data_IF_530729259162
#
_entry.id   IF_530729259162
#
_cell.length_a   1.000
_cell.length_b   1.000
_cell.length_c   1.000
_cell.angle_alpha   90.00
_cell.angle_beta   90.00
_cell.angle_gamma   90.00
#
_symmetry.space_group_name_H-M   'P 1'
#
loop_
_entity.id
_entity.type
_entity.pdbx_description
1 polymer ?
#
# COMPACT_ATOMS: atom_id res chain seq x y z
N UNK A 1 -59.03 5.02 104.69
CA UNK A 1 -60.35 5.08 105.74
C UNK A 1 -61.03 4.06 104.63
N UNK A 2 -61.45 3.59 106.08
CA UNK A 2 -63.25 3.92 106.55
C UNK A 2 -64.12 3.06 105.66
N UNK A 3 -64.90 2.16 105.69
CA UNK A 3 -65.76 1.94 107.00
C UNK A 3 -66.42 0.43 105.94
N UNK A 4 -66.84 -0.99 107.01
CA UNK A 4 -67.49 -0.95 107.83
C UNK A 4 -68.86 -1.07 107.45
N UNK A 5 -69.50 -2.36 107.09
CA UNK A 5 -70.28 -3.04 107.97
C UNK A 5 -70.64 -4.68 107.14
N UNK A 6 -70.50 -6.05 107.57
CA UNK A 6 -70.52 -6.93 108.76
C UNK A 6 -72.43 -6.83 108.66
N UNK A 7 -74.04 -7.75 108.49
CA UNK A 7 -74.44 -8.09 109.01
C UNK A 7 -74.35 -9.38 108.50
N UNK A 8 -75.12 -10.67 109.72
CA UNK A 8 -75.03 -12.48 109.49
C UNK A 8 -75.90 -12.77 108.72
N UNK A 9 -76.54 -13.93 109.03
CA UNK A 9 -77.94 -14.05 108.30
C UNK A 9 -78.85 -15.38 109.44
N UNK A 10 -80.07 -15.26 108.58
CA UNK A 10 -81.13 -16.13 109.23
C UNK A 10 -81.41 -17.26 108.55
N UNK A 11 -81.66 -18.17 108.86
CA UNK A 11 -82.32 -19.64 108.76
C UNK A 11 -84.17 -19.61 109.31
N UNK A 12 -85.07 -19.99 108.98
CA UNK A 12 -86.09 -20.97 109.43
C UNK A 12 -86.74 -21.78 108.62
N UNK A 13 -86.22 -23.37 108.93
CA UNK A 13 -87.09 -24.08 109.23
C UNK A 13 -88.21 -24.16 108.61
N UNK A 14 -88.62 -25.66 108.28
CA UNK A 14 -89.98 -25.84 107.51
C UNK A 14 -89.35 -27.36 107.27
N UNK A 15 -89.95 -28.14 107.77
CA UNK A 15 -90.59 -29.59 107.58
C UNK A 15 -90.78 -30.26 106.14
N UNK A 16 -90.30 -30.85 105.60
CA UNK A 16 -90.42 -32.81 106.30
C UNK A 16 -92.06 -33.13 105.71
N UNK A 17 -92.57 -33.46 104.44
CA UNK A 17 -93.63 -34.15 104.04
C UNK A 17 -93.00 -34.90 102.91
N UNK A 18 -92.95 -36.17 103.12
CA UNK A 18 -93.43 -37.25 102.01
C UNK A 18 -92.70 -37.82 101.19
N UNK A 19 -91.50 -38.78 102.08
CA UNK A 19 -91.26 -40.42 101.91
C UNK A 19 -92.62 -40.92 100.84
N UNK A 20 -91.89 -41.43 99.67
CA UNK A 20 -92.24 -42.60 99.24
C UNK A 20 -93.53 -42.72 98.43
N UNK A 21 -92.89 -41.91 96.62
CA UNK A 21 -93.04 -42.68 95.74
C UNK A 21 -91.88 -42.51 94.43
N UNK A 22 -91.75 -43.54 93.68
CA UNK A 22 -91.03 -44.14 92.59
C UNK A 22 -89.93 -43.02 92.38
N UNK A 23 -88.43 -43.82 93.22
CA UNK A 23 -87.30 -43.20 92.56
C UNK A 23 -86.75 -43.83 91.58
N UNK A 24 -87.48 -44.66 90.64
CA UNK A 24 -86.46 -45.04 89.48
C UNK A 24 -87.06 -44.58 88.05
N UNK A 25 -88.08 -43.41 88.42
CA UNK A 25 -88.32 -42.50 87.29
C UNK A 25 -87.52 -41.83 86.52
N UNK A 26 -86.99 -40.72 87.59
CA UNK A 26 -85.96 -39.39 87.48
C UNK A 26 -84.68 -39.61 87.68
N UNK A 27 -83.81 -40.76 87.91
CA UNK A 27 -82.76 -41.21 88.29
C UNK A 27 -82.47 -41.69 86.86
N UNK A 28 -83.05 -42.22 85.86
CA UNK A 28 -82.91 -42.72 84.70
C UNK A 28 -82.47 -41.39 83.74
N UNK A 29 -83.42 -40.66 84.28
CA UNK A 29 -83.21 -39.37 83.20
C UNK A 29 -82.26 -38.43 83.18
N UNK A 30 -81.72 -38.08 84.63
CA UNK A 30 -80.26 -37.73 84.75
C UNK A 30 -79.15 -38.05 84.43
N UNK A 31 -78.95 -38.98 84.62
CA UNK A 31 -77.52 -39.61 84.03
C UNK A 31 -78.09 -39.75 82.31
N UNK A 32 -78.89 -39.98 81.65
CA UNK A 32 -78.64 -39.72 80.16
C UNK A 32 -78.67 -38.35 79.82
N UNK A 33 -79.26 -37.55 80.72
CA UNK A 33 -79.00 -35.80 80.08
C UNK A 33 -77.12 -35.66 80.21
N UNK A 34 -76.63 -36.43 81.48
CA UNK A 34 -75.25 -36.18 81.64
C UNK A 34 -75.06 -36.81 80.37
N UNK A 35 -74.74 -37.96 80.44
CA UNK A 35 -73.96 -39.02 79.17
C UNK A 35 -74.20 -38.08 77.67
N UNK A 36 -75.70 -37.48 77.42
CA UNK A 36 -76.13 -36.56 76.69
C UNK A 36 -74.84 -35.05 76.08
N UNK A 37 -75.21 -34.50 77.18
CA UNK A 37 -74.14 -33.29 77.17
C UNK A 37 -72.68 -33.98 77.64
N UNK A 38 -72.12 -34.71 77.83
CA UNK A 38 -71.20 -35.16 77.63
C UNK A 38 -70.53 -35.57 76.21
N UNK A 39 -71.28 -36.35 75.61
CA UNK A 39 -71.87 -36.91 73.97
C UNK A 39 -71.67 -35.76 73.11
N UNK A 40 -72.40 -34.44 73.21
CA UNK A 40 -72.63 -33.46 72.63
C UNK A 40 -71.58 -32.15 72.81
N UNK A 41 -70.47 -32.57 74.06
CA UNK A 41 -69.40 -32.20 74.16
C UNK A 41 -68.37 -32.67 73.79
N UNK A 42 -67.77 -33.55 73.70
CA UNK A 42 -67.22 -34.70 72.64
C UNK A 42 -67.42 -34.46 71.44
N UNK A 43 -68.54 -34.44 70.61
CA UNK A 43 -69.34 -34.13 69.64
C UNK A 43 -68.38 -32.84 69.02
N UNK A 44 -68.75 -31.99 69.92
CA UNK A 44 -68.61 -30.31 69.80
C UNK A 44 -66.53 -30.38 69.99
N UNK A 45 -66.14 -31.16 70.96
CA UNK A 45 -64.78 -31.37 70.70
C UNK A 45 -63.94 -31.94 69.21
N UNK A 46 -64.61 -33.03 69.03
CA UNK A 46 -64.51 -33.52 67.88
C UNK A 46 -64.29 -32.57 66.77
N UNK A 47 -65.35 -32.01 66.42
CA UNK A 47 -65.55 -30.59 65.62
C UNK A 47 -64.21 -29.87 65.28
N UNK A 48 -64.28 -29.29 66.78
CA UNK A 48 -63.03 -28.51 66.58
C UNK A 48 -62.04 -29.01 66.78
N UNK A 49 -61.52 -30.18 66.47
CA UNK A 49 -60.19 -30.61 66.33
C UNK A 49 -59.99 -30.76 64.64
N UNK A 50 -61.37 -31.05 64.33
CA UNK A 50 -61.41 -31.66 62.73
C UNK A 50 -61.00 -30.33 61.85
N UNK A 51 -61.81 -29.31 62.33
CA UNK A 51 -61.91 -27.98 62.07
C UNK A 51 -60.22 -27.48 62.31
N UNK A 52 -59.85 -27.47 63.09
CA UNK A 52 -58.56 -27.13 63.49
C UNK A 52 -57.54 -28.10 62.56
N UNK A 53 -57.43 -29.34 62.75
CA UNK A 53 -56.98 -30.10 61.17
C UNK A 53 -57.25 -29.11 59.89
N UNK A 54 -58.24 -29.06 59.17
CA UNK A 54 -58.83 -28.55 58.10
C UNK A 54 -58.16 -27.17 57.81
N UNK A 55 -58.02 -26.35 58.80
CA UNK A 55 -57.09 -24.52 58.77
C UNK A 55 -55.30 -25.24 58.63
N UNK A 56 -55.35 -26.08 59.49
CA UNK A 56 -53.71 -26.31 59.53
C UNK A 56 -53.22 -26.92 57.89
N UNK A 57 -54.26 -27.97 57.89
CA UNK A 57 -53.81 -28.46 56.14
C UNK A 57 -54.06 -27.00 55.22
N UNK A 58 -55.29 -26.28 54.74
CA UNK A 58 -55.16 -25.03 54.23
C UNK A 58 -54.33 -23.88 54.19
N UNK A 59 -53.66 -24.08 55.71
CA UNK A 59 -52.34 -23.23 55.58
C UNK A 59 -51.32 -23.35 54.99
N UNK A 60 -50.68 -25.08 55.23
CA UNK A 60 -49.87 -25.58 54.90
C UNK A 60 -49.80 -25.56 52.99
N UNK A 61 -51.37 -25.63 52.67
CA UNK A 61 -51.32 -25.45 50.88
C UNK A 61 -51.18 -24.30 50.67
N UNK A 62 -51.83 -22.96 51.14
CA UNK A 62 -50.95 -21.77 50.80
C UNK A 62 -49.70 -21.31 51.22
N UNK A 63 -49.08 -21.76 52.10
CA UNK A 63 -47.45 -21.77 51.94
C UNK A 63 -46.98 -21.85 50.99
N UNK A 64 -47.37 -23.67 50.77
CA UNK A 64 -46.45 -24.27 49.46
C UNK A 64 -46.78 -23.39 47.96
N UNK A 65 -47.89 -23.02 48.12
CA UNK A 65 -48.61 -22.23 46.91
C UNK A 65 -48.18 -21.15 47.14
N UNK A 66 -47.48 -20.25 48.02
CA UNK A 66 -47.03 -19.18 47.70
C UNK A 66 -45.30 -19.66 47.45
N UNK A 67 -45.00 -20.66 48.61
CA UNK A 67 -43.48 -20.21 47.97
C UNK A 67 -43.22 -21.04 46.48
N UNK A 68 -43.96 -21.93 45.53
CA UNK A 68 -44.23 -21.95 44.13
C UNK A 68 -44.00 -21.14 42.96
N UNK A 69 -45.14 -19.83 44.21
CA UNK A 69 -45.00 -18.58 43.26
C UNK A 69 -43.89 -18.04 43.72
N UNK A 70 -43.77 -17.42 44.31
CA UNK A 70 -42.22 -16.79 44.67
C UNK A 70 -40.67 -17.22 43.89
N UNK A 71 -40.89 -18.60 43.59
CA UNK A 71 -39.93 -19.70 42.74
C UNK A 71 -40.19 -19.30 41.39
N UNK A 72 -41.30 -19.08 41.09
CA UNK A 72 -41.79 -18.58 39.73
C UNK A 72 -41.15 -17.75 39.23
N UNK A 73 -41.69 -16.20 40.07
CA UNK A 73 -41.43 -15.31 40.07
C UNK A 73 -39.14 -14.78 39.92
N UNK A 74 -39.20 -16.01 40.71
CA UNK A 74 -37.55 -15.58 40.70
C UNK A 74 -37.28 -16.58 39.41
N UNK A 75 -37.27 -17.60 38.89
CA UNK A 75 -37.31 -18.17 37.59
C UNK A 75 -37.38 -17.65 36.41
N UNK A 76 -38.63 -16.90 36.94
CA UNK A 76 -38.89 -15.85 35.09
C UNK A 76 -37.86 -14.49 35.33
N UNK A 77 -37.56 -13.99 36.65
CA UNK A 77 -36.76 -12.96 36.49
C UNK A 77 -35.11 -13.03 36.23
N UNK A 78 -34.75 -14.81 36.57
CA UNK A 78 -33.39 -14.84 35.65
C UNK A 78 -33.83 -15.21 34.73
N UNK A 79 -33.94 -16.09 33.73
CA UNK A 79 -34.63 -16.28 32.72
C UNK A 79 -34.33 -14.73 31.72
N UNK A 80 -35.26 -13.85 32.36
CA UNK A 80 -35.38 -12.69 31.83
C UNK A 80 -33.88 -11.83 31.98
N UNK A 81 -33.51 -11.89 32.47
CA UNK A 81 -31.88 -11.51 33.03
C UNK A 81 -31.04 -12.55 31.71
N UNK A 82 -31.08 -13.71 31.90
CA UNK A 82 -30.52 -14.15 31.22
C UNK A 82 -30.92 -13.78 29.58
N UNK A 83 -31.69 -13.55 29.15
CA UNK A 83 -32.07 -13.67 27.66
C UNK A 83 -31.93 -11.90 27.73
N UNK A 84 -31.63 -11.20 28.35
CA UNK A 84 -31.36 -10.08 28.31
C UNK A 84 -29.64 -9.69 28.28
N UNK A 85 -28.90 -10.63 28.63
CA UNK A 85 -27.42 -10.71 28.34
C UNK A 85 -27.46 -11.32 26.92
N UNK A 86 -27.95 -12.38 27.09
CA UNK A 86 -27.73 -13.36 25.62
C UNK A 86 -28.38 -12.06 24.23
N UNK A 87 -28.65 -11.52 24.22
CA UNK A 87 -29.80 -10.44 23.35
C UNK A 87 -28.14 -9.34 23.30
N UNK A 88 -27.39 -8.77 24.69
CA UNK A 88 -26.14 -8.26 24.59
C UNK A 88 -25.50 -8.53 23.75
N UNK A 89 -24.86 -9.43 24.14
CA UNK A 89 -23.73 -10.56 23.48
C UNK A 89 -23.94 -10.40 22.18
N UNK A 90 -25.23 -11.00 21.81
CA UNK A 90 -25.43 -11.00 20.31
C UNK A 90 -24.98 -9.71 19.67
N UNK A 91 -25.61 -8.97 20.21
CA UNK A 91 -25.47 -7.51 19.47
C UNK A 91 -23.75 -6.62 19.56
N UNK A 92 -22.78 -7.31 20.52
CA UNK A 92 -22.07 -7.11 20.62
C UNK A 92 -21.02 -7.70 19.15
N UNK A 93 -21.16 -9.19 19.10
CA UNK A 93 -21.26 -10.16 17.97
C UNK A 93 -21.11 -9.47 16.50
N UNK A 94 -22.30 -8.83 16.05
CA UNK A 94 -23.09 -8.18 15.70
C UNK A 94 -21.99 -7.32 14.85
N UNK A 95 -21.41 -6.54 16.20
CA UNK A 95 -21.36 -4.86 15.85
C UNK A 95 -19.64 -5.41 15.38
N UNK A 96 -19.00 -6.22 15.79
CA UNK A 96 -17.74 -6.71 15.93
C UNK A 96 -17.81 -7.53 14.67
N UNK A 97 -18.79 -8.11 13.84
CA UNK A 97 -18.47 -8.63 12.93
C UNK A 97 -18.20 -7.66 11.98
N UNK A 98 -19.59 -7.09 11.75
CA UNK A 98 -19.61 -5.59 10.74
C UNK A 98 -18.25 -4.72 10.64
N UNK A 99 -17.96 -4.71 11.83
CA UNK A 99 -16.45 -4.05 12.39
C UNK A 99 -14.99 -4.30 10.94
N UNK A 100 -15.20 -5.95 11.28
CA UNK A 100 -14.06 -7.06 10.65
C UNK A 100 -14.31 -6.85 9.43
N UNK A 101 -15.68 -6.89 8.95
CA UNK A 101 -16.06 -6.57 7.25
C UNK A 101 -15.77 -5.94 6.99
N UNK A 102 -16.25 -4.48 7.49
CA UNK A 102 -15.37 -3.39 6.96
C UNK A 102 -14.12 -3.08 6.89
N UNK A 103 -13.10 -3.74 7.62
CA UNK A 103 -12.14 -3.74 8.42
C UNK A 103 -11.44 -4.40 6.81
N UNK A 104 -11.75 -5.54 6.33
CA UNK A 104 -11.58 -6.36 5.54
C UNK A 104 -11.61 -5.41 3.87
N UNK A 105 -13.24 -5.05 3.96
CA UNK A 105 -12.95 -4.35 2.34
C UNK A 105 -12.17 -3.06 2.37
N UNK A 106 -11.66 -2.43 3.24
CA UNK A 106 -11.01 -1.12 3.05
C UNK A 106 -9.49 -1.79 3.32
N UNK A 107 -8.88 -3.03 3.84
CA UNK A 107 -7.68 -3.55 3.40
C UNK A 107 -7.54 -3.73 1.72
N UNK A 108 -8.74 -4.90 1.53
CA UNK A 108 -8.79 -4.89 0.24
C UNK A 108 -9.11 -3.35 -1.07
N UNK A 109 -9.37 -2.82 -0.40
CA UNK A 109 -9.44 -1.16 -1.52
C UNK A 109 -8.24 -0.84 -1.58
N UNK A 110 -7.38 -0.86 -0.18
CA UNK A 110 -6.19 -0.43 0.12
C UNK A 110 -5.23 -1.46 -1.07
N UNK A 111 -5.22 -2.36 -0.97
CA UNK A 111 -4.44 -3.37 -1.80
C UNK A 111 -4.14 -2.94 -2.78
N UNK A 112 -5.69 -3.05 -4.01
CA UNK A 112 -5.83 -3.08 -5.31
C UNK A 112 -4.95 -1.38 -5.46
N UNK A 113 -5.19 -0.45 -5.17
CA UNK A 113 -4.80 0.90 -5.22
C UNK A 113 -3.17 0.76 -5.18
N UNK A 114 -2.80 0.10 -4.51
CA UNK A 114 -1.09 0.08 -4.20
C UNK A 114 -0.74 -1.24 -5.42
N UNK A 115 -1.24 -1.86 -5.91
CA UNK A 115 -0.97 -2.76 -7.15
C UNK A 115 -1.54 -1.78 -8.25
N UNK A 116 -2.38 -1.01 -8.31
CA UNK A 116 -2.41 -0.20 -9.45
C UNK A 116 -1.25 0.84 -9.27
N UNK A 117 -1.34 1.63 -8.42
CA UNK A 117 0.33 2.00 -8.41
C UNK A 117 1.62 1.69 -8.74
N UNK A 118 1.99 0.29 -8.42
CA UNK A 118 2.96 -0.22 -8.82
C UNK A 118 2.84 -0.71 -10.03
N UNK A 119 1.87 -1.01 -10.96
CA UNK A 119 1.54 -1.07 -12.05
C UNK A 119 2.12 0.07 -12.58
N UNK A 120 1.53 0.88 -12.31
CA UNK A 120 1.77 2.63 -13.46
C UNK A 120 3.18 3.16 -13.14
N UNK A 121 3.92 2.80 -11.75
CA UNK A 121 5.41 2.96 -11.91
C UNK A 121 6.10 1.97 -12.81
N UNK A 122 5.90 1.10 -12.38
CA UNK A 122 6.27 -0.21 -13.65
C UNK A 122 6.34 0.23 -15.15
N UNK A 123 5.02 0.61 -15.43
CA UNK A 123 4.93 1.29 -16.85
C UNK A 123 5.61 2.20 -17.46
N UNK A 124 5.51 3.38 -16.28
CA UNK A 124 6.37 4.54 -16.64
C UNK A 124 8.11 3.99 -16.48
N UNK A 125 8.78 3.56 -15.71
CA UNK A 125 9.52 2.97 -16.01
C UNK A 125 9.79 1.98 -17.12
N UNK A 126 9.18 1.59 -17.82
CA UNK A 126 9.61 0.66 -18.61
C UNK A 126 9.78 1.72 -19.99
N UNK A 127 8.51 2.66 -20.70
CA UNK A 127 8.52 3.75 -21.42
C UNK A 127 10.20 4.61 -21.24
N UNK A 128 10.32 4.84 -19.97
CA UNK A 128 11.63 5.39 -19.85
C UNK A 128 12.90 5.02 -20.59
N UNK A 129 13.34 3.22 -19.95
CA UNK A 129 13.87 2.87 -20.32
C UNK A 129 14.03 2.71 -22.07
N UNK A 130 12.85 2.22 -22.58
CA UNK A 130 12.78 2.32 -23.96
C UNK A 130 13.09 3.63 -24.57
N UNK A 131 12.99 4.78 -24.02
CA UNK A 131 13.35 5.92 -24.41
C UNK A 131 14.85 5.84 -24.53
N UNK A 132 15.73 5.93 -23.27
CA UNK A 132 16.94 5.61 -23.22
C UNK A 132 17.33 4.69 -24.53
N UNK A 133 16.78 3.66 -24.35
CA UNK A 133 17.71 2.52 -25.77
C UNK A 133 17.49 2.84 -26.74
N UNK A 134 16.38 3.49 -26.96
CA UNK A 134 16.19 4.32 -28.54
C UNK A 134 16.91 5.51 -28.78
N UNK A 135 17.41 6.88 -27.49
CA UNK A 135 18.21 7.55 -27.61
C UNK A 135 19.58 6.95 -27.71
N UNK A 136 20.05 5.40 -27.43
CA UNK A 136 21.26 4.93 -27.18
C UNK A 136 21.94 4.59 -28.39
N UNK A 137 20.27 3.70 -29.29
CA UNK A 137 20.23 3.39 -30.35
C UNK A 137 20.87 4.21 -31.63
N UNK A 138 19.77 5.65 -31.03
CA UNK A 138 20.14 6.25 -32.42
C UNK A 138 21.67 7.09 -32.24
N UNK A 139 22.01 7.04 -30.79
CA UNK A 139 23.51 7.45 -31.12
C UNK A 139 24.72 6.77 -31.26
N UNK A 140 24.13 5.54 -31.16
CA UNK A 140 25.33 4.61 -31.66
C UNK A 140 24.85 4.56 -33.69
N UNK A 141 23.97 4.55 -33.85
CA UNK A 141 23.62 4.93 -35.22
C UNK A 141 23.76 5.84 -36.47
N UNK A 142 23.74 6.77 -35.61
CA UNK A 142 24.84 8.49 -35.86
C UNK A 142 26.02 8.11 -35.69
N UNK A 143 26.61 7.14 -34.75
CA UNK A 143 28.25 6.90 -34.86
C UNK A 143 29.05 6.09 -35.47
N UNK A 144 27.95 4.90 -35.78
CA UNK A 144 28.03 3.94 -36.56
C UNK A 144 27.58 4.18 -37.98
N UNK A 145 27.38 5.30 -38.25
CA UNK A 145 27.13 5.37 -40.09
C UNK A 145 28.32 5.34 -41.04
N UNK A 146 28.85 4.39 -41.19
CA UNK A 146 29.49 4.32 -42.50
C UNK A 146 29.69 5.34 -43.64
N UNK A 147 30.15 5.71 -44.00
CA UNK A 147 30.31 6.95 -44.52
C UNK A 147 29.76 6.08 -46.30
N UNK A 148 28.99 6.08 -46.90
CA UNK A 148 28.68 5.68 -48.23
C UNK A 148 29.50 6.09 -49.16
N UNK A 149 29.54 5.71 -50.43
CA UNK A 149 30.48 6.34 -51.54
C UNK A 149 29.85 7.83 -51.88
N UNK A 150 28.64 8.33 -51.71
CA UNK A 150 28.33 9.17 -51.86
C UNK A 150 28.17 10.39 -51.27
N UNK A 151 28.55 9.57 -49.69
CA UNK A 151 28.86 10.63 -48.54
C UNK A 151 30.24 11.17 -48.65
N UNK A 152 31.31 10.27 -49.38
CA UNK A 152 32.56 10.84 -49.77
C UNK A 152 32.94 11.68 -50.50
N UNK A 153 32.05 11.34 -51.59
CA UNK A 153 32.13 12.61 -52.99
C UNK A 153 31.71 13.48 -53.02
N UNK A 154 30.36 13.56 -52.08
CA UNK A 154 29.81 15.12 -51.36
C UNK A 154 31.03 15.58 -50.59
N UNK A 155 31.93 14.89 -49.62
CA UNK A 155 32.62 15.64 -48.71
C UNK A 155 33.95 16.42 -49.78
N UNK A 156 33.99 15.23 -50.83
CA UNK A 156 35.42 16.47 -51.54
C UNK A 156 34.99 17.04 -52.43
N UNK A 157 33.50 17.51 -52.76
CA UNK A 157 32.89 18.45 -53.43
C UNK A 157 33.10 19.71 -52.53
N UNK A 158 33.12 19.40 -51.34
CA UNK A 158 32.80 20.74 -50.29
C UNK A 158 34.00 21.11 -49.64
N UNK A 159 35.18 20.05 -49.59
CA UNK A 159 36.03 20.37 -49.30
C UNK A 159 36.87 21.45 -50.70
N UNK A 160 36.45 20.98 -51.89
CA UNK A 160 36.96 22.05 -52.72
C UNK A 160 36.44 23.53 -52.63
N UNK A 161 35.30 23.37 -52.51
CA UNK A 161 34.46 24.57 -52.05
C UNK A 161 34.94 25.23 -50.73
N UNK A 162 35.36 24.54 -49.44
CA UNK A 162 36.41 25.56 -48.76
C UNK A 162 37.35 26.19 -49.34
N UNK A 163 38.53 25.41 -49.69
CA UNK A 163 39.51 25.94 -50.13
C UNK A 163 39.59 27.12 -51.10
N UNK A 164 38.46 26.94 -51.97
CA UNK A 164 37.99 28.26 -52.81
C UNK A 164 37.63 29.57 -51.86
N UNK A 165 36.98 29.63 -51.14
CA UNK A 165 36.18 30.30 -49.86
C UNK A 165 37.04 30.91 -49.41
N UNK A 166 38.64 29.92 -48.84
CA UNK A 166 39.53 30.83 -47.95
C UNK A 166 40.70 31.33 -48.62
N UNK A 167 40.61 31.28 -50.03
CA UNK A 167 41.11 32.57 -50.76
C UNK A 167 40.82 33.68 -51.32
N UNK A 168 39.03 34.09 -50.58
CA UNK A 168 38.59 34.98 -50.67
C UNK A 168 38.11 35.73 -49.37
N UNK A 169 38.51 34.92 -48.55
CA UNK A 169 37.99 35.25 -46.75
C UNK A 169 38.91 36.18 -46.28
N UNK A 170 38.40 37.30 -45.55
CA UNK A 170 39.41 37.97 -44.75
C UNK A 170 39.44 37.71 -43.16
N UNK A 171 38.57 36.61 -42.56
CA UNK A 171 39.00 36.36 -41.67
C UNK A 171 38.27 34.69 -41.60
N UNK A 172 39.73 34.01 -41.05
CA UNK A 172 39.86 32.45 -41.06
C UNK A 172 39.74 31.77 -39.90
N UNK A 173 38.96 30.36 -38.99
CA UNK A 173 39.18 29.82 -37.99
C UNK A 173 38.89 28.25 -38.48
N UNK A 174 39.58 27.81 -37.23
CA UNK A 174 39.61 26.02 -37.19
C UNK A 174 39.05 25.32 -38.17
N UNK A 175 38.06 25.44 -38.22
CA UNK A 175 36.50 25.06 -38.83
C UNK A 175 36.36 25.65 -40.45
N UNK A 176 37.11 26.40 -40.82
CA UNK A 176 37.58 27.26 -42.30
C UNK A 176 38.03 25.95 -43.34
N UNK A 177 39.05 25.46 -42.81
CA UNK A 177 40.35 24.53 -43.52
C UNK A 177 39.74 22.79 -43.85
N UNK A 178 39.53 22.71 -44.73
CA UNK A 178 39.12 21.63 -45.40
C UNK A 178 40.30 20.55 -44.76
N UNK A 179 40.49 20.31 -43.76
CA UNK A 179 41.74 19.43 -43.06
C UNK A 179 41.00 17.79 -43.70
N UNK A 180 42.53 16.93 -44.68
CA UNK A 180 42.24 16.46 -45.18
C UNK A 180 42.23 14.81 -44.62
N UNK A 181 40.88 14.90 -43.66
CA UNK A 181 39.91 13.65 -43.02
C UNK A 181 38.68 13.50 -43.01
N UNK A 182 37.90 12.32 -43.34
CA UNK A 182 36.74 12.21 -43.30
C UNK A 182 36.05 12.60 -41.91
N UNK A 183 36.05 12.52 -41.04
CA UNK A 183 35.39 13.46 -39.82
C UNK A 183 36.49 14.86 -39.94
N UNK A 184 35.48 15.85 -39.25
CA UNK A 184 35.65 17.07 -39.07
C UNK A 184 36.15 16.63 -37.52
N UNK A 185 37.77 17.64 -37.49
CA UNK A 185 38.86 17.20 -36.01
C UNK A 185 38.36 18.73 -35.66
N UNK A 186 37.73 19.00 -34.58
CA UNK A 186 38.03 19.34 -33.02
C UNK A 186 39.22 19.71 -32.56
N UNK A 187 40.03 19.09 -32.53
CA UNK A 187 41.31 19.22 -32.25
C UNK A 187 42.74 18.78 -33.02
N UNK A 188 44.28 19.05 -32.94
CA UNK A 188 45.00 19.04 -33.83
C UNK A 188 45.16 17.70 -33.73
N UNK A 189 44.64 16.82 -32.26
CA UNK A 189 45.15 15.48 -32.24
C UNK A 189 44.11 14.24 -33.14
N UNK A 190 43.05 14.95 -33.37
CA UNK A 190 42.18 14.40 -34.25
C UNK A 190 42.33 14.16 -35.61
N UNK A 191 43.70 14.69 -35.87
CA UNK A 191 44.23 14.52 -37.20
C UNK A 191 45.43 13.22 -37.18
N UNK A 192 44.83 12.50 -37.36
CA UNK A 192 46.27 11.15 -37.62
C UNK A 192 46.68 10.77 -39.20
N UNK A 193 47.58 10.43 -39.00
CA UNK A 193 48.19 9.90 -40.33
C UNK A 193 47.61 8.93 -41.05
N UNK A 194 46.80 7.72 -39.82
CA UNK A 194 45.95 6.92 -40.37
C UNK A 194 44.71 7.53 -41.06
N UNK A 195 43.92 8.43 -40.17
CA UNK A 195 42.91 9.49 -40.86
C UNK A 195 43.07 10.32 -42.35
N UNK A 196 43.91 10.82 -42.19
CA UNK A 196 44.86 11.28 -43.52
C UNK A 196 45.11 10.58 -44.95
N UNK A 197 45.97 8.64 -44.11
CA UNK A 197 46.16 7.98 -45.54
C UNK A 197 44.38 7.62 -46.16
N UNK A 198 43.32 7.25 -45.08
CA UNK A 198 42.06 7.32 -45.94
C UNK A 198 41.56 8.26 -46.47
N UNK A 199 42.11 9.55 -46.11
CA UNK A 199 41.00 10.22 -47.32
C UNK A 199 41.65 10.54 -48.35
N UNK A 200 43.27 10.78 -48.55
CA UNK A 200 44.07 10.79 -49.61
C UNK A 200 44.11 9.49 -50.18
N UNK A 201 44.03 8.52 -49.79
CA UNK A 201 44.11 6.93 -50.85
C UNK A 201 42.73 6.85 -50.97
N UNK A 202 41.51 7.58 -50.48
CA UNK A 202 40.25 7.21 -50.81
C UNK A 202 40.11 6.63 -52.71
N UNK A 203 39.90 5.62 -52.95
CA UNK A 203 39.59 5.32 -54.26
C UNK A 203 38.16 5.99 -54.80
N UNK A 204 37.35 7.09 -54.27
CA UNK A 204 36.10 7.70 -54.45
C UNK A 204 36.71 9.09 -54.88
N UNK A 205 37.62 9.23 -54.93
CA UNK A 205 38.37 10.93 -55.61
C UNK A 205 38.27 10.82 -56.94
N UNK A 206 37.44 11.79 -57.80
CA UNK A 206 36.95 12.29 -58.63
C UNK A 206 38.34 12.19 -60.05
N UNK A 207 39.81 12.31 -59.36
CA UNK A 207 40.60 12.64 -60.04
C UNK A 207 41.35 11.55 -60.81
N UNK A 208 42.01 11.80 -62.23
CA UNK A 208 42.54 10.85 -62.39
C UNK A 208 43.73 10.66 -62.92
N UNK A 209 44.55 11.51 -61.71
CA UNK A 209 46.04 11.47 -61.10
C UNK A 209 46.07 10.29 -60.10
N UNK A 210 47.85 9.63 -60.29
CA UNK A 210 48.12 8.41 -59.45
C UNK A 210 47.80 9.10 -57.65
N UNK A 211 47.54 8.42 -57.20
CA UNK A 211 48.04 8.22 -55.86
C UNK A 211 48.95 8.83 -55.10
N UNK A 212 50.42 8.94 -55.91
CA UNK A 212 51.59 9.52 -55.84
C UNK A 212 51.50 11.04 -55.75
N UNK A 213 50.79 11.66 -57.26
CA UNK A 213 50.62 12.79 -57.30
C UNK A 213 49.19 13.47 -56.56
N UNK A 214 48.23 12.94 -55.77
CA UNK A 214 47.76 13.69 -55.60
C UNK A 214 48.05 13.92 -53.63
N UNK A 215 49.37 12.85 -53.35
CA UNK A 215 50.02 13.03 -52.27
C UNK A 215 50.91 14.33 -52.47
N UNK A 216 51.65 14.72 -53.68
CA UNK A 216 52.19 15.69 -54.11
C UNK A 216 51.73 17.08 -54.07
N UNK A 217 50.20 16.67 -54.58
CA UNK A 217 49.47 17.92 -54.47
C UNK A 217 49.10 18.62 -52.56
N UNK A 218 48.77 17.08 -52.02
CA UNK A 218 47.94 17.92 -50.61
C UNK A 218 49.27 18.19 -49.95
N UNK A 219 50.86 17.77 -50.59
CA UNK A 219 51.50 18.41 -49.51
C UNK A 219 52.10 19.82 -50.24
N UNK A 220 52.00 20.39 -51.53
CA UNK A 220 51.84 21.45 -51.99
C UNK A 220 51.21 22.47 -51.21
N UNK A 221 50.10 22.07 -51.00
CA UNK A 221 48.32 22.84 -50.32
C UNK A 221 49.28 22.93 -49.16
N UNK A 222 49.11 22.29 -48.32
CA UNK A 222 49.36 22.16 -46.69
C UNK A 222 50.89 22.85 -46.59
N UNK A 223 51.86 22.59 -47.16
CA UNK A 223 53.28 23.01 -47.10
C UNK A 223 53.51 24.58 -46.50
N UNK A 224 54.05 24.31 -45.13
CA UNK A 224 54.33 25.20 -44.12
C UNK A 224 55.05 26.49 -44.67
N UNK A 225 55.61 26.63 -46.01
CA UNK A 225 56.23 28.26 -46.60
C UNK A 225 54.86 28.83 -47.21
N UNK A 226 53.91 28.05 -47.67
CA UNK A 226 52.87 28.57 -48.43
C UNK A 226 51.74 28.85 -47.33
N UNK A 227 51.29 28.11 -46.21
CA UNK A 227 50.30 28.17 -45.33
C UNK A 227 50.65 29.11 -44.17
N UNK A 228 51.68 29.03 -44.24
CA UNK A 228 52.16 30.20 -42.87
C UNK A 228 51.93 31.34 -43.83
N UNK A 229 52.59 31.82 -45.11
CA UNK A 229 52.54 32.96 -45.69
C UNK A 229 51.01 33.58 -46.08
N UNK A 230 50.40 32.55 -46.92
CA UNK A 230 49.02 33.07 -47.17
C UNK A 230 47.69 32.65 -46.39
N UNK A 231 48.00 32.18 -45.30
CA UNK A 231 46.86 31.77 -44.81
C UNK A 231 46.53 32.21 -43.34
N UNK A 232 47.58 31.25 -42.57
CA UNK A 232 47.85 31.89 -41.20
C UNK A 232 47.35 33.42 -40.54
N UNK A 233 47.95 33.88 -41.49
CA UNK A 233 47.59 35.34 -41.20
C UNK A 233 46.01 36.19 -41.27
N UNK A 234 45.45 35.66 -41.63
CA UNK A 234 43.97 35.77 -41.99
C UNK A 234 43.32 34.60 -40.64
N UNK A 235 44.00 33.80 -40.16
CA UNK A 235 43.27 33.54 -39.31
C UNK A 235 43.15 34.36 -38.01
N UNK A 236 42.20 34.16 -36.76
CA UNK A 236 42.09 34.82 -35.63
C UNK A 236 42.97 34.12 -34.88
N UNK A 237 43.61 35.13 -33.95
CA UNK A 237 45.30 34.69 -33.14
C UNK A 237 44.29 34.28 -32.12
N UNK A 238 43.40 33.65 -31.48
CA UNK A 238 43.12 32.69 -30.71
C UNK A 238 42.90 30.98 -31.16
N UNK A 239 43.02 31.16 -32.65
CA UNK A 239 43.06 30.04 -33.03
C UNK A 239 44.34 29.65 -34.24
N UNK A 240 45.45 30.61 -34.21
CA UNK A 240 46.33 30.66 -35.29
C UNK A 240 47.01 29.56 -35.20
N UNK A 241 47.76 28.98 -33.52
CA UNK A 241 48.71 28.07 -32.43
C UNK A 241 47.92 26.84 -33.45
N UNK A 242 46.65 26.59 -32.85
CA UNK A 242 45.77 25.29 -33.15
C UNK A 242 45.63 25.50 -34.63
N UNK A 243 45.61 25.93 -35.25
CA UNK A 243 45.62 25.95 -37.17
C UNK A 243 46.86 25.76 -37.33
N UNK A 244 48.06 26.32 -36.74
CA UNK A 244 49.22 25.86 -37.38
C UNK A 244 50.12 24.71 -36.98
N UNK A 245 49.42 24.44 -35.90
CA UNK A 245 49.50 22.96 -35.34
C UNK A 245 49.33 21.63 -36.05
N UNK A 246 47.80 22.27 -35.87
CA UNK A 246 47.19 20.98 -37.35
C UNK A 246 47.94 20.97 -38.92
N UNK A 247 47.89 22.05 -39.21
CA UNK A 247 48.50 22.26 -40.40
C UNK A 247 50.08 21.36 -40.94
N UNK A 248 50.52 21.09 -39.14
CA UNK A 248 51.97 20.82 -39.53
C UNK A 248 52.37 19.22 -39.20
N UNK A 249 50.78 18.57 -38.97
CA UNK A 249 50.39 17.13 -38.17
C UNK A 249 49.73 16.62 -39.86
N UNK A 250 49.26 17.52 -40.35
CA UNK A 250 48.98 17.17 -41.97
C UNK A 250 50.48 17.01 -42.71
N UNK A 251 50.96 18.21 -42.95
CA UNK A 251 52.49 17.83 -43.66
C UNK A 251 53.18 16.61 -43.46
N UNK A 252 53.02 16.38 -41.96
CA UNK A 252 54.03 15.20 -41.70
C UNK A 252 53.22 14.37 -42.03
N UNK A 253 51.77 13.94 -42.16
CA UNK A 253 51.19 12.75 -42.10
C UNK A 253 51.29 12.64 -43.65
N UNK A 254 51.43 13.71 -44.45
CA UNK A 254 51.39 13.85 -46.03
C UNK A 254 52.97 13.16 -46.30
N UNK A 255 53.90 13.46 -45.50
CA UNK A 255 55.09 13.11 -46.10
C UNK A 255 55.54 11.46 -45.64
N UNK A 256 54.36 11.17 -44.88
CA UNK A 256 55.32 9.74 -44.49
C UNK A 256 54.76 9.07 -45.16
N UNK A 257 53.14 9.38 -45.59
CA UNK A 257 52.58 8.48 -47.11
C UNK A 257 53.68 8.65 -48.02
N UNK A 258 54.14 10.10 -48.77
CA UNK A 258 54.83 9.51 -49.66
C UNK A 258 55.69 9.26 -49.83
N UNK A 259 56.59 9.02 -48.42
CA UNK A 259 57.96 8.19 -48.68
C UNK A 259 57.48 6.67 -48.79
N UNK A 260 56.23 6.25 -47.80
CA UNK A 260 55.60 4.39 -47.81
C UNK A 260 55.61 4.70 -49.25
N UNK A 261 54.84 5.57 -49.90
CA UNK A 261 54.41 5.06 -51.55
C UNK A 261 55.49 4.48 -52.86
N UNK A 262 56.61 5.68 -51.87
CA UNK A 262 57.92 5.58 -53.41
C UNK A 262 58.66 4.31 -52.23
N UNK A 263 58.38 3.61 -50.95
CA UNK A 263 59.43 2.31 -50.66
C UNK A 263 58.48 0.99 -51.95
N UNK A 264 57.01 1.63 -51.29
CA UNK A 264 56.50 0.00 -52.01
C UNK A 264 56.58 -0.05 -53.78
N UNK A 265 56.82 0.71 -53.83
CA UNK A 265 56.97 1.50 -55.95
C UNK A 265 58.41 1.01 -56.11
N UNK A 266 59.15 0.76 -55.07
CA UNK A 266 60.93 0.33 -55.29
C UNK A 266 60.77 -1.14 -55.36
N UNK A 267 59.86 -2.03 -54.74
CA UNK A 267 59.54 -3.45 -54.29
C UNK A 267 58.50 -3.95 -54.98
N UNK A 268 57.64 -3.48 -55.91
CA UNK A 268 56.61 -3.73 -56.56
C UNK A 268 57.44 -3.64 -58.43
#
# INVERSE_FOLDING_TARGET
MRNHDNVKPRRKDGDDWLAGLDDDIYAIDIEMIEERMLEEAQAESRRIAEEAVRLAEAADIARRAEEARRQEEEATRKAAEAARKAEEVRRMEEEARRKAEEAMKKEEAARLKEEEIRRREAEVRRREEELKQRLENERQAKMSKIMTKDDVIQLFATHERQWNLITTAEELGWYSFPWPVFKKPSEPEDITTVAISAYVLSPHHQSDKSTKDRIKEHIRRWHPDRFETKYLPKVREDEQDKVKEGAGVVVRGLNELLTRSNINSAFS
#
